data_IF_515814940187
#
_entry.id   IF_515814940187
#
_cell.length_a   1.000
_cell.length_b   1.000
_cell.length_c   1.000
_cell.angle_alpha   90.00
_cell.angle_beta   90.00
_cell.angle_gamma   90.00
#
_symmetry.space_group_name_H-M   'P 1'
#
loop_
_entity.id
_entity.type
_entity.pdbx_description
1 polymer ?
#
# COMPACT_ATOMS: atom_id res chain seq x y z
N UNK A 1 -46.50 -29.14 -11.87
CA UNK A 1 -45.94 -28.09 -10.76
C UNK A 1 -44.60 -28.56 -10.43
N UNK A 2 -43.35 -29.67 -11.00
CA UNK A 2 -42.42 -29.83 -10.41
C UNK A 2 -41.23 -28.93 -11.56
N UNK A 3 -41.34 -28.48 -13.06
CA UNK A 3 -40.72 -27.81 -14.10
C UNK A 3 -40.80 -26.44 -13.60
N UNK A 4 -41.49 -25.55 -12.94
CA UNK A 4 -41.17 -23.88 -12.41
C UNK A 4 -40.51 -23.89 -11.36
N UNK A 5 -40.25 -24.71 -10.57
CA UNK A 5 -39.57 -24.86 -9.39
C UNK A 5 -37.96 -24.93 -10.11
N UNK A 6 -37.38 -25.61 -10.84
CA UNK A 6 -36.43 -26.09 -11.84
C UNK A 6 -35.86 -24.77 -12.41
N UNK A 7 -36.88 -24.31 -13.60
CA UNK A 7 -36.46 -22.60 -14.06
C UNK A 7 -35.45 -21.69 -13.50
N UNK A 8 -36.62 -21.65 -11.66
CA UNK A 8 -36.38 -20.30 -11.13
C UNK A 8 -34.63 -20.62 -10.56
N UNK A 9 -34.63 -21.60 -10.49
CA UNK A 9 -33.27 -22.04 -9.81
C UNK A 9 -32.20 -22.26 -10.87
N UNK A 10 -32.17 -22.26 -11.45
CA UNK A 10 -31.29 -21.98 -12.90
C UNK A 10 -30.79 -20.31 -13.13
N UNK A 11 -32.40 -19.36 -13.39
CA UNK A 11 -32.08 -18.33 -13.30
C UNK A 11 -31.00 -17.32 -11.97
N UNK A 12 -31.20 -18.31 -11.01
CA UNK A 12 -30.73 -17.00 -9.52
C UNK A 12 -29.16 -17.92 -9.33
N UNK A 13 -28.69 -18.89 -10.42
CA UNK A 13 -27.17 -19.30 -9.99
C UNK A 13 -26.58 -18.62 -11.46
N UNK A 14 -27.56 -18.29 -12.28
CA UNK A 14 -26.55 -17.24 -13.42
C UNK A 14 -26.41 -16.21 -12.87
N UNK A 15 -27.75 -15.34 -12.41
CA UNK A 15 -26.99 -14.11 -11.97
C UNK A 15 -25.88 -14.07 -10.88
N UNK A 16 -26.03 -15.12 -9.92
CA UNK A 16 -24.99 -15.13 -8.85
C UNK A 16 -23.75 -15.39 -9.38
N UNK A 17 -23.32 -16.14 -10.15
CA UNK A 17 -22.03 -16.03 -11.04
C UNK A 17 -21.77 -14.36 -11.83
N UNK A 18 -22.60 -14.36 -12.55
CA UNK A 18 -22.07 -12.86 -13.53
C UNK A 18 -21.88 -11.78 -12.33
N UNK A 19 -22.57 -11.45 -11.00
CA UNK A 19 -22.04 -10.63 -10.21
C UNK A 19 -20.54 -11.35 -9.16
N UNK A 20 -20.62 -11.95 -9.57
CA UNK A 20 -19.60 -12.33 -8.65
C UNK A 20 -18.22 -12.61 -9.69
N UNK A 21 -18.10 -12.48 -10.98
CA UNK A 21 -17.01 -12.59 -12.25
C UNK A 21 -16.88 -10.94 -12.09
N UNK A 22 -17.62 -10.25 -12.31
CA UNK A 22 -17.68 -8.59 -11.88
C UNK A 22 -17.16 -7.85 -10.43
N UNK A 23 -17.62 -8.55 -9.45
CA UNK A 23 -16.95 -7.99 -7.95
C UNK A 23 -15.51 -8.88 -7.81
N UNK A 24 -15.49 -9.71 -8.89
CA UNK A 24 -13.52 -10.34 -9.01
C UNK A 24 -12.85 -9.51 -9.63
N UNK A 25 -13.41 -9.09 -10.92
CA UNK A 25 -12.40 -8.28 -12.24
C UNK A 25 -12.54 -6.83 -11.26
N UNK A 26 -13.46 -6.32 -10.53
CA UNK A 26 -13.23 -5.03 -9.78
C UNK A 26 -11.75 -4.96 -8.35
N UNK A 27 -12.10 -5.51 -7.70
CA UNK A 27 -11.37 -5.91 -6.60
C UNK A 27 -9.83 -5.94 -7.63
N UNK A 28 -9.33 -6.79 -8.46
CA UNK A 28 -8.46 -6.76 -9.36
C UNK A 28 -7.93 -5.95 -9.81
N UNK A 29 -8.70 -4.77 -10.36
CA UNK A 29 -8.55 -3.58 -11.06
C UNK A 29 -7.84 -2.15 -9.48
N UNK A 30 -8.91 -2.73 -8.50
CA UNK A 30 -8.64 -1.88 -7.20
C UNK A 30 -7.22 -1.82 -6.77
N UNK A 31 -6.66 -3.33 -7.19
CA UNK A 31 -5.44 -4.01 -6.40
C UNK A 31 -4.41 -3.10 -7.41
N UNK A 32 -4.62 -3.40 -8.62
CA UNK A 32 -4.22 -2.55 -9.29
C UNK A 32 -3.38 -1.29 -9.23
N UNK A 33 -4.56 -0.28 -9.22
CA UNK A 33 -4.58 0.93 -8.80
C UNK A 33 -3.50 1.74 -7.48
N UNK A 34 -3.91 0.47 -6.26
CA UNK A 34 -3.35 0.51 -5.16
C UNK A 34 -2.00 0.32 -5.51
N UNK A 35 -1.34 -0.78 -6.43
CA UNK A 35 0.01 -0.95 -6.40
C UNK A 35 0.92 0.52 -7.13
N UNK A 36 0.25 1.03 -7.80
CA UNK A 36 0.82 2.26 -8.68
C UNK A 36 0.39 3.05 -8.03
N UNK A 37 -0.06 3.15 -7.14
CA UNK A 37 -0.48 4.57 -5.94
C UNK A 37 1.16 4.08 -4.93
N UNK A 38 0.78 3.19 -4.59
CA UNK A 38 2.16 2.90 -3.65
C UNK A 38 3.85 2.94 -4.00
N UNK A 39 3.59 2.72 -5.65
CA UNK A 39 5.05 3.04 -5.96
C UNK A 39 5.14 4.45 -6.46
N UNK A 40 4.38 5.26 -6.83
CA UNK A 40 4.08 6.46 -7.00
C UNK A 40 4.70 7.34 -5.44
N UNK A 41 4.09 6.63 -4.62
CA UNK A 41 4.40 6.90 -3.21
C UNK A 41 5.32 6.62 -2.59
N UNK A 42 6.03 5.49 -3.06
CA UNK A 42 7.51 5.13 -2.60
C UNK A 42 8.50 6.11 -3.52
N UNK A 43 8.52 6.58 -4.41
CA UNK A 43 9.13 7.79 -4.84
C UNK A 43 8.96 8.83 -4.78
N UNK A 44 7.59 8.91 -3.98
CA UNK A 44 7.77 10.51 -3.48
C UNK A 44 8.36 10.63 -2.02
N UNK A 45 8.46 9.66 -1.35
CA UNK A 45 9.43 9.24 0.01
C UNK A 45 10.85 9.31 0.27
N UNK A 46 10.93 8.51 -1.24
CA UNK A 46 12.61 8.84 -1.73
C UNK A 46 13.10 9.94 -1.96
N UNK A 47 12.14 10.82 -2.96
CA UNK A 47 12.47 12.45 -3.07
C UNK A 47 12.89 12.81 -2.02
N UNK A 48 11.97 13.12 -1.53
CA UNK A 48 12.22 13.97 0.04
C UNK A 48 13.13 13.41 1.05
N UNK A 49 13.78 12.05 1.04
CA UNK A 49 14.59 12.10 1.42
C UNK A 49 16.02 12.11 0.91
N UNK A 50 15.88 12.10 -0.25
CA UNK A 50 17.45 12.73 -1.72
C UNK A 50 16.97 14.32 -1.05
N UNK A 51 16.26 14.90 -0.90
CA UNK A 51 16.43 16.70 -0.51
C UNK A 51 17.00 16.80 0.85
N UNK A 52 16.46 15.73 1.59
CA UNK A 52 16.96 16.40 2.87
C UNK A 52 18.62 15.94 3.08
N UNK A 53 19.00 14.94 2.39
CA UNK A 53 20.26 14.27 2.41
C UNK A 53 21.04 15.24 1.76
N UNK A 54 20.77 15.92 0.81
CA UNK A 54 21.46 17.50 0.01
C UNK A 54 21.51 18.34 0.57
N UNK A 55 20.22 18.64 1.14
CA UNK A 55 20.20 19.73 2.59
C UNK A 55 21.26 19.86 3.48
N UNK A 56 21.50 18.64 3.81
CA UNK A 56 21.99 18.02 5.20
C UNK A 56 23.61 18.02 4.70
N UNK A 57 23.89 17.66 3.47
CA UNK A 57 25.54 17.83 3.22
C UNK A 57 25.99 19.00 2.81
N UNK A 58 25.22 19.96 2.90
CA UNK A 58 25.63 21.41 2.57
C UNK A 58 25.74 22.08 4.00
N UNK A 59 25.42 21.42 4.97
CA UNK A 59 25.68 21.56 6.36
C UNK A 59 27.03 22.23 6.53
N UNK A 60 27.42 23.32 6.77
CA UNK A 60 29.15 23.63 7.79
C UNK A 60 29.29 22.76 9.03
N UNK A 61 28.54 22.43 9.66
CA UNK A 61 28.99 21.63 10.73
C UNK A 61 28.33 19.90 10.54
N UNK A 62 29.08 19.05 11.23
CA UNK A 62 28.69 17.67 11.49
C UNK A 62 27.64 16.92 9.78
N UNK A 63 27.39 17.29 8.61
CA UNK A 63 27.42 17.09 7.59
C UNK A 63 27.01 15.51 7.81
N UNK A 64 28.37 14.58 8.20
CA UNK A 64 28.74 13.36 8.11
C UNK A 64 27.64 12.48 8.89
N UNK A 65 27.49 13.06 10.11
CA UNK A 65 26.66 12.52 11.45
C UNK A 65 25.74 12.46 10.25
N UNK A 66 24.73 13.47 10.37
CA UNK A 66 23.65 14.28 10.00
C UNK A 66 22.73 13.60 8.69
N UNK A 67 23.96 13.22 7.76
CA UNK A 67 23.65 12.00 6.71
C UNK A 67 23.43 10.63 7.12
N UNK A 68 24.58 10.10 7.27
CA UNK A 68 24.62 8.88 8.03
C UNK A 68 23.22 8.54 9.10
N UNK A 69 22.63 9.24 9.78
CA UNK A 69 21.12 9.56 10.81
C UNK A 69 20.48 8.94 10.23
N UNK A 70 20.32 9.80 9.05
CA UNK A 70 19.40 9.97 7.31
C UNK A 70 19.56 8.45 6.96
N UNK A 71 20.43 8.15 6.60
CA UNK A 71 20.45 6.86 5.58
C UNK A 71 19.93 5.70 6.42
N UNK A 72 19.93 5.54 7.62
CA UNK A 72 19.74 4.63 8.94
C UNK A 72 18.30 4.44 9.06
N UNK A 73 17.57 6.12 8.82
CA UNK A 73 16.53 6.39 9.32
C UNK A 73 15.53 5.65 8.20
N UNK A 74 16.05 6.18 6.70
CA UNK A 74 15.37 5.75 5.52
C UNK A 74 15.04 4.06 5.59
N UNK A 75 16.37 2.82 6.11
CA UNK A 75 16.15 2.20 5.87
C UNK A 75 15.28 1.35 6.80
N UNK A 76 15.32 2.12 8.30
CA UNK A 76 14.77 1.50 9.27
C UNK A 76 12.97 1.87 8.94
N UNK A 77 12.90 2.68 8.46
CA UNK A 77 11.19 3.04 8.09
C UNK A 77 10.62 2.24 6.84
N UNK A 78 11.55 1.48 6.03
CA UNK A 78 11.22 0.73 4.94
C UNK A 78 10.69 -0.67 5.86
N UNK A 79 12.16 -1.18 6.64
CA UNK A 79 11.41 -2.40 7.59
C UNK A 79 10.49 -2.09 8.27
N UNK A 80 10.39 -0.65 9.47
CA UNK A 80 9.41 -0.37 9.83
C UNK A 80 7.53 -0.85 9.29
N UNK A 81 7.62 -0.45 7.82
CA UNK A 81 6.59 -0.03 7.41
C UNK A 81 6.33 -1.48 6.64
N UNK A 82 6.53 -2.63 6.48
CA UNK A 82 6.80 -3.90 5.89
C UNK A 82 6.21 -4.38 7.18
N UNK A 83 6.42 -4.41 8.62
CA UNK A 83 6.30 -5.16 9.51
C UNK A 83 4.90 -4.95 10.25
N UNK A 84 4.32 -3.40 9.75
CA UNK A 84 3.60 -3.16 10.79
C UNK A 84 2.19 -3.27 9.65
N UNK A 85 2.54 -2.94 8.48
CA UNK A 85 1.35 -3.81 7.83
C UNK A 85 1.07 -5.03 7.66
N UNK A 86 2.09 -6.11 7.52
CA UNK A 86 1.61 -6.95 7.65
C UNK A 86 1.30 -7.75 9.03
N UNK A 87 1.04 -7.06 10.32
CA UNK A 87 0.87 -7.12 11.39
C UNK A 87 -0.74 -6.06 11.41
N UNK A 88 -0.52 -5.38 10.91
CA UNK A 88 -2.44 -4.82 10.67
C UNK A 88 -2.97 -5.58 9.71
N UNK A 89 -2.81 -6.91 8.25
CA UNK A 89 -3.74 -7.51 7.67
C UNK A 89 -3.62 -9.08 8.61
N UNK A 90 -3.37 -9.18 9.40
CA UNK A 90 -3.51 -9.88 10.54
C UNK A 90 -5.04 -10.41 10.83
N UNK A 91 -6.12 -10.17 10.23
CA UNK A 91 -6.95 -10.15 10.55
C UNK A 91 -7.65 -10.44 9.30
N UNK A 92 -6.91 -10.77 7.96
CA UNK A 92 -7.44 -10.89 6.48
C UNK A 92 -6.90 -11.98 6.10
N UNK A 93 -6.24 -12.64 6.78
CA UNK A 93 -5.12 -13.58 6.16
C UNK A 93 -5.39 -14.60 5.05
N UNK A 94 -4.88 -14.88 4.43
CA UNK A 94 -5.45 -15.47 3.17
C UNK A 94 -6.70 -15.03 2.36
N UNK A 95 -6.79 -14.42 1.90
CA UNK A 95 -8.06 -13.07 1.20
C UNK A 95 -7.38 -12.18 0.48
N UNK A 96 -8.23 -11.69 -0.32
CA UNK A 96 -7.82 -10.74 -1.63
C UNK A 96 -8.23 -9.53 -0.98
N UNK A 97 -9.02 -8.99 0.29
CA UNK A 97 -8.89 -8.42 1.20
C UNK A 97 -7.48 -7.85 2.23
N UNK A 98 -7.18 -8.98 2.37
CA UNK A 98 -5.78 -8.77 3.09
C UNK A 98 -4.91 -8.59 1.82
N UNK A 99 -4.56 -8.27 0.77
CA UNK A 99 -3.89 -7.93 -0.20
C UNK A 99 -3.97 -6.02 -0.17
N UNK A 100 -5.46 -6.24 -0.20
CA UNK A 100 -5.66 -4.45 -0.65
C UNK A 100 -5.59 -3.54 0.73
N UNK A 101 -5.46 -4.76 1.57
CA UNK A 101 -5.36 -3.60 3.04
C UNK A 101 -4.03 -3.30 3.79
N UNK A 102 -3.24 -4.69 2.67
CA UNK A 102 -1.68 -4.20 2.90
C UNK A 102 -1.43 -2.84 2.28
N UNK A 103 -1.65 -3.28 1.02
CA UNK A 103 -1.74 -2.08 0.49
C UNK A 103 -1.79 -0.79 0.44
N UNK A 104 -2.99 -0.52 0.99
CA UNK A 104 -3.49 1.07 1.45
C UNK A 104 -2.81 1.34 2.93
N UNK A 105 -2.45 0.27 3.59
CA UNK A 105 -1.81 0.50 4.90
C UNK A 105 0.09 0.93 4.34
N UNK A 106 0.60 0.57 3.36
CA UNK A 106 1.63 0.98 3.13
C UNK A 106 1.82 1.96 2.58
N UNK A 107 0.56 2.82 0.96
CA UNK A 107 0.53 3.34 0.79
C UNK A 107 0.53 4.78 1.79
N UNK A 108 -0.51 4.90 3.02
CA UNK A 108 -0.25 5.72 4.25
C UNK A 108 0.95 5.66 4.73
N UNK A 109 1.46 4.66 5.43
CA UNK A 109 2.94 5.02 6.05
C UNK A 109 3.89 5.39 4.96
N UNK A 110 4.25 5.40 3.93
CA UNK A 110 5.11 5.82 3.01
C UNK A 110 4.45 7.22 2.55
N UNK A 111 3.20 7.89 3.05
CA UNK A 111 2.77 9.19 3.01
C UNK A 111 3.66 9.74 4.34
N UNK A 112 3.33 8.67 5.56
CA UNK A 112 4.05 9.25 6.75
C UNK A 112 5.34 9.11 7.08
N UNK A 113 6.42 8.23 5.68
CA UNK A 113 7.55 8.82 5.80
C UNK A 113 7.70 10.10 4.80
N UNK A 114 7.47 10.35 3.79
CA UNK A 114 7.31 11.36 2.72
C UNK A 114 7.78 12.67 3.83
N UNK A 115 6.24 12.62 4.57
CA UNK A 115 6.22 13.71 5.66
C UNK A 115 6.99 13.86 6.91
N UNK A 116 7.74 12.74 7.42
CA UNK A 116 8.82 13.52 8.14
C UNK A 116 10.09 13.80 7.20
N UNK A 117 10.66 13.09 6.42
CA UNK A 117 11.68 13.52 5.72
C UNK A 117 11.33 15.08 5.10
N UNK A 118 9.98 15.86 4.60
CA UNK A 118 10.17 16.89 4.00
C UNK A 118 9.74 17.92 5.48
N UNK A 119 9.65 17.22 6.68
CA UNK A 119 9.57 18.48 7.79
C UNK A 119 11.14 18.06 8.40
N UNK A 120 11.98 17.72 7.45
CA UNK A 120 13.35 17.89 8.29
C UNK A 120 14.17 19.12 7.64
N UNK A 121 13.70 19.57 6.63
CA UNK A 121 14.02 20.75 6.10
C UNK A 121 13.58 22.15 6.68
#
# INVERSE_FOLDING_TARGET
>A
MIGKAIFTAFFFTALAHAGLETEIAQQQETEKQLRMELEAQKDLAEHAYKEVVEFASTSPTNHEEQVKRLEEAFKVWDDFIEKTCRAEALESIGTRAEQANKLDCMIKRYKEKEAYFNSTI
#
